data_IF_467080357937
#
_entry.id   IF_467080357937
#
_cell.length_a   1.000
_cell.length_b   1.000
_cell.length_c   1.000
_cell.angle_alpha   90.00
_cell.angle_beta   90.00
_cell.angle_gamma   90.00
#
_symmetry.space_group_name_H-M   'P 1'
#
loop_
_entity.id
_entity.type
_entity.pdbx_description
1 polymer ?
#
# COMPACT_ATOMS: atom_id res chain seq x y z
N UNK A 1 8.59 22.63 1.66
CA UNK A 1 9.71 22.61 0.80
C UNK A 1 10.30 21.34 1.38
N UNK A 2 9.76 19.77 1.16
CA UNK A 2 10.86 19.37 1.95
C UNK A 2 11.55 17.85 0.92
N UNK A 3 12.87 18.64 1.11
CA UNK A 3 13.94 17.38 0.04
C UNK A 3 13.43 16.14 0.94
N UNK A 4 13.33 15.06 -0.09
CA UNK A 4 13.36 13.76 -0.07
C UNK A 4 15.20 13.14 -0.29
N UNK A 5 15.61 13.20 0.50
CA UNK A 5 16.85 12.78 0.44
C UNK A 5 16.90 10.98 0.26
N UNK A 6 17.35 10.67 -1.04
CA UNK A 6 17.69 8.80 -1.72
C UNK A 6 18.68 8.38 -0.28
N UNK A 7 17.82 7.99 0.71
CA UNK A 7 18.24 6.94 1.47
C UNK A 7 18.51 5.46 0.87
N UNK A 8 19.97 4.82 1.11
CA UNK A 8 20.30 3.75 0.41
C UNK A 8 19.64 2.28 1.73
N UNK A 9 18.14 2.95 2.17
CA UNK A 9 18.36 1.90 2.86
C UNK A 9 18.24 0.47 2.54
N UNK A 10 17.96 0.01 1.28
CA UNK A 10 18.10 -1.56 0.84
C UNK A 10 18.83 -2.29 0.93
N UNK A 11 19.39 -1.75 1.98
CA UNK A 11 20.45 -3.36 2.50
C UNK A 11 20.49 -3.42 3.49
N UNK A 12 19.88 -2.52 4.66
CA UNK A 12 19.59 -2.40 6.49
C UNK A 12 18.66 -3.52 7.00
N UNK A 13 17.39 -3.27 6.33
CA UNK A 13 16.24 -4.04 7.19
C UNK A 13 15.11 -3.90 5.82
N UNK A 14 14.82 -5.31 5.32
CA UNK A 14 14.05 -5.35 4.50
C UNK A 14 12.68 -4.91 4.78
N UNK A 15 12.33 -5.46 5.73
CA UNK A 15 11.47 -5.70 6.62
C UNK A 15 10.31 -4.29 7.00
N UNK A 16 11.40 -3.72 7.57
CA UNK A 16 11.53 -1.89 7.59
C UNK A 16 11.19 -1.37 6.29
N UNK A 17 11.73 -1.74 5.18
CA UNK A 17 11.64 -1.13 4.25
C UNK A 17 10.33 -1.72 3.55
N UNK A 18 9.94 -2.60 3.75
CA UNK A 18 7.99 -3.44 3.53
C UNK A 18 6.89 -2.44 3.79
N UNK A 19 7.26 -2.55 5.71
CA UNK A 19 6.28 -1.42 6.54
C UNK A 19 6.31 -0.22 5.65
N UNK A 20 7.40 0.55 5.73
CA UNK A 20 7.14 1.63 5.40
C UNK A 20 6.53 1.98 3.80
N UNK A 21 6.96 0.72 2.43
CA UNK A 21 5.97 0.96 1.91
C UNK A 21 5.22 0.93 1.68
N UNK A 22 4.37 -0.45 2.80
CA UNK A 22 3.04 -0.39 2.90
C UNK A 22 2.17 1.52 3.42
N UNK A 23 2.42 1.50 4.32
CA UNK A 23 2.46 3.05 4.90
C UNK A 23 2.41 4.01 4.33
N UNK A 24 3.34 4.89 3.77
CA UNK A 24 3.74 5.58 2.78
C UNK A 24 3.13 5.50 1.29
N UNK A 25 2.86 4.10 0.75
CA UNK A 25 2.83 4.64 -0.42
C UNK A 25 0.82 3.91 -0.91
N UNK A 26 1.09 2.53 -0.14
CA UNK A 26 -0.09 2.00 -0.51
C UNK A 26 -1.80 2.60 0.82
N UNK A 27 -1.17 2.42 2.22
CA UNK A 27 -2.11 2.85 2.67
C UNK A 27 -2.55 5.04 2.64
N UNK A 28 -1.35 5.40 2.27
CA UNK A 28 -1.41 6.69 2.47
C UNK A 28 -2.49 7.51 1.02
N UNK A 29 -2.57 6.05 0.31
CA UNK A 29 -2.61 6.71 -1.87
C UNK A 29 -1.80 7.15 -2.31
N UNK A 30 -0.84 7.31 -1.95
CA UNK A 30 0.16 8.34 -2.62
C UNK A 30 1.23 7.74 -3.79
N UNK A 31 0.78 6.35 -3.58
CA UNK A 31 1.40 5.74 -4.88
C UNK A 31 0.88 6.10 -6.56
N UNK A 32 1.91 6.64 -7.24
CA UNK A 32 1.76 7.17 -8.48
C UNK A 32 1.52 5.45 -9.49
N UNK A 33 0.56 4.72 -9.70
CA UNK A 33 -0.04 3.52 -10.37
C UNK A 33 -0.73 3.01 -10.88
N UNK A 34 -1.08 2.60 -11.94
CA UNK A 34 -1.96 2.39 -12.69
C UNK A 34 -2.57 0.79 -12.05
N UNK A 35 -1.89 0.12 -11.21
CA UNK A 35 -2.07 -1.27 -10.68
C UNK A 35 -3.65 -1.41 -10.48
N UNK A 36 -4.20 -2.19 -10.93
CA UNK A 36 -5.86 -2.24 -10.85
C UNK A 36 -6.22 -2.44 -9.45
N UNK A 37 -5.39 -3.42 -8.84
CA UNK A 37 -5.96 -3.50 -7.13
C UNK A 37 -5.89 -2.58 -6.09
N UNK A 38 -5.06 -1.20 -6.58
CA UNK A 38 -4.53 -0.63 -5.62
C UNK A 38 -5.37 0.58 -6.20
N UNK A 39 -5.87 0.60 -7.97
CA UNK A 39 -7.23 1.52 -7.95
C UNK A 39 -8.51 1.19 -7.16
N UNK A 40 -8.73 0.08 -7.21
CA UNK A 40 -9.92 -0.41 -6.94
C UNK A 40 -10.07 -0.81 -5.32
N UNK A 41 -8.94 -0.76 -4.66
CA UNK A 41 -8.55 -0.41 -3.01
C UNK A 41 -9.30 0.93 -2.85
N UNK A 42 -8.55 2.01 -3.54
CA UNK A 42 -8.66 2.93 -3.10
C UNK A 42 -9.86 3.60 -3.20
N UNK A 43 -10.73 3.18 -4.54
CA UNK A 43 -12.21 3.37 -4.59
C UNK A 43 -13.24 2.39 -3.59
N UNK A 44 -12.34 1.37 -2.74
CA UNK A 44 -13.29 1.10 -2.08
C UNK A 44 -13.25 1.92 -0.27
N UNK A 45 -12.40 2.07 -0.39
CA UNK A 45 -11.78 2.54 0.49
C UNK A 45 -12.42 4.31 0.81
N UNK A 46 -12.48 4.85 -0.30
CA UNK A 46 -13.36 6.10 -0.47
C UNK A 46 -14.86 5.72 -0.49
N UNK A 47 -15.10 4.78 -0.65
CA UNK A 47 -16.95 4.62 -1.29
C UNK A 47 -17.13 4.02 0.56
N UNK A 48 -16.44 4.09 1.35
CA UNK A 48 -16.79 3.52 2.97
C UNK A 48 -16.41 4.41 3.80
N UNK A 49 -15.88 5.88 3.37
CA UNK A 49 -15.70 7.10 3.98
C UNK A 49 -16.78 7.81 3.40
N UNK A 50 -17.40 7.75 2.26
CA UNK A 50 -18.15 8.55 2.04
C UNK A 50 -20.20 8.30 2.65
N UNK A 51 -19.65 6.93 3.07
CA UNK A 51 -20.66 6.29 3.80
C UNK A 51 -20.70 6.44 5.34
N UNK A 52 -19.27 6.52 5.93
CA UNK A 52 -19.36 6.68 7.32
C UNK A 52 -19.63 7.99 7.42
N UNK A 53 -19.41 9.40 6.66
CA UNK A 53 -19.70 10.49 6.19
C UNK A 53 -21.28 10.95 7.15
N UNK A 54 -21.84 9.76 5.70
CA UNK A 54 -23.17 9.96 5.96
C UNK A 54 -23.60 9.96 7.42
N UNK A 55 -23.58 8.86 7.83
CA UNK A 55 -23.62 8.25 9.56
C UNK A 55 -22.79 8.96 10.64
N UNK A 56 -22.10 10.39 10.05
CA UNK A 56 -21.58 11.18 10.90
C UNK A 56 -20.60 10.42 11.95
N UNK A 57 -19.62 9.55 11.10
CA UNK A 57 -18.87 8.46 11.71
C UNK A 57 -17.45 8.76 11.07
N UNK A 58 -16.22 8.84 11.90
CA UNK A 58 -15.33 8.91 11.14
C UNK A 58 -14.25 7.63 11.41
N UNK A 59 -14.13 6.74 11.00
CA UNK A 59 -13.29 5.51 10.95
C UNK A 59 -11.99 5.46 9.70
N UNK A 60 -11.67 6.58 9.35
CA UNK A 60 -10.39 6.62 8.79
C UNK A 60 -8.99 6.16 8.90
N UNK A 61 -8.89 5.89 10.30
CA UNK A 61 -7.91 5.54 10.94
C UNK A 61 -8.36 3.61 10.94
N UNK A 62 -9.41 3.20 11.34
CA UNK A 62 -9.71 1.66 11.00
C UNK A 62 -9.07 1.33 9.87
N UNK A 63 -10.03 1.95 9.14
CA UNK A 63 -9.76 1.42 7.24
C UNK A 63 -8.16 1.72 6.98
N UNK A 64 -7.19 2.53 7.31
CA UNK A 64 -5.75 2.75 7.44
C UNK A 64 -5.19 1.57 8.05
N UNK A 65 -5.54 1.08 9.28
CA UNK A 65 -5.08 -0.21 9.73
C UNK A 65 -5.67 -1.59 9.21
N UNK A 66 -6.89 -1.78 8.72
CA UNK A 66 -6.92 -2.74 8.39
C UNK A 66 -6.16 -3.39 7.23
N UNK A 67 -6.20 -2.00 6.22
CA UNK A 67 -5.53 -1.83 5.14
C UNK A 67 -3.85 -2.38 5.02
N UNK A 68 -3.14 -1.57 5.81
CA UNK A 68 -1.82 -2.18 6.88
C UNK A 68 -1.92 -3.47 7.06
N UNK A 69 -2.97 -3.97 7.82
CA UNK A 69 -2.69 -5.58 7.94
C UNK A 69 -2.91 -6.65 6.91
N UNK A 70 -3.88 -6.10 6.01
CA UNK A 70 -4.17 -7.01 4.80
C UNK A 70 -2.74 -6.80 3.85
N UNK A 71 -1.86 -5.85 3.80
CA UNK A 71 -0.88 -6.23 2.92
C UNK A 71 0.35 -6.68 3.71
N UNK A 72 0.62 -6.23 4.56
CA UNK A 72 1.57 -6.69 5.88
C UNK A 72 1.83 -8.59 5.85
N UNK A 73 0.30 -8.98 5.64
CA UNK A 73 -0.10 -10.13 5.36
C UNK A 73 0.43 -10.56 4.04
N UNK A 74 0.54 -10.01 3.21
CA UNK A 74 0.78 -10.49 1.47
C UNK A 74 2.40 -10.55 1.04
N UNK A 75 2.75 -9.20 1.46
CA UNK A 75 3.65 -8.86 1.09
C UNK A 75 5.34 -8.19 2.24
N UNK A 76 6.04 -9.36 1.80
CA UNK A 76 6.93 -9.54 1.89
C UNK A 76 8.44 -9.67 1.58
N UNK A 77 9.03 -8.62 2.24
CA UNK A 77 10.38 -7.94 1.16
C UNK A 77 10.12 -7.07 -0.05
N UNK A 78 9.29 -6.12 -0.32
CA UNK A 78 8.83 -5.42 -1.07
C UNK A 78 8.94 -3.76 -0.46
N UNK A 79 10.28 -3.26 -0.94
CA UNK A 79 10.54 -1.71 -0.84
C UNK A 79 9.69 -0.76 -2.15
N UNK A 80 9.56 -1.62 -2.86
CA UNK A 80 9.45 -0.27 -3.48
C UNK A 80 8.16 -1.29 -4.54
N UNK A 81 7.92 0.68 -5.47
CA UNK A 81 7.07 -0.40 -6.69
C UNK A 81 7.74 -1.36 -8.15
N UNK A 82 9.02 -1.04 -8.48
CA UNK A 82 9.58 -2.70 -8.88
C UNK A 82 9.34 -4.04 -8.29
N UNK A 83 9.85 -3.81 -6.71
CA UNK A 83 9.76 -5.16 -6.46
C UNK A 83 7.99 -6.14 -6.64
N UNK A 84 7.13 -4.99 -5.98
CA UNK A 84 5.74 -5.16 -6.21
C UNK A 84 5.76 -5.58 -7.62
N UNK A 85 5.87 -4.88 -8.43
CA UNK A 85 5.60 -5.58 -10.20
C UNK A 85 6.25 -6.43 -10.71
N UNK A 86 7.25 -7.21 -9.56
CA UNK A 86 8.15 -8.46 -9.74
C UNK A 86 7.28 -9.42 -8.98
N UNK A 87 6.93 -9.24 -8.52
CA UNK A 87 5.63 -10.15 -7.07
C UNK A 87 4.38 -10.56 -8.15
N UNK A 88 3.91 -9.47 -8.61
CA UNK A 88 2.42 -9.62 -9.08
C UNK A 88 3.01 -10.19 -10.62
N UNK A 89 4.17 -10.06 -10.81
CA UNK A 89 4.05 -10.98 -12.56
C UNK A 89 4.32 -12.67 -12.11
N UNK A 90 5.12 -12.50 -11.34
CA UNK A 90 5.42 -14.05 -10.41
C UNK A 90 4.12 -14.77 -10.45
N UNK A 91 3.43 -14.30 -9.77
CA UNK A 91 2.32 -14.61 -9.07
C UNK A 91 1.36 -15.30 -10.44
N UNK A 92 1.36 -13.72 -11.50
CA UNK A 92 0.67 -14.48 -12.87
C UNK A 92 0.63 -15.80 -13.22
N UNK A 93 2.25 -15.97 -13.27
CA UNK A 93 3.30 -17.34 -14.25
C UNK A 93 2.58 -18.36 -13.02
N UNK A 94 2.75 -18.60 -11.98
CA UNK A 94 2.28 -19.93 -11.12
C UNK A 94 0.72 -19.78 -11.42
N UNK A 95 -0.55 -19.52 -11.54
CA UNK A 95 -1.62 -19.37 -11.85
C UNK A 95 -2.16 -19.57 -13.43
N UNK A 96 -1.17 -19.51 -14.02
CA UNK A 96 -1.34 -20.06 -15.42
C UNK A 96 -0.77 -21.62 -15.98
#
# INVERSE_FOLDING_TARGET
MFRVEAFPFARINRAEATRHFIQEALVSGRLRSRLPFFRNNRKLKQQLLDQDAKLRRNREHDLDAAQEAFYTERLHGIGSIHDLNRLLRNRKKEGG
#
